data_IF_117439971266
#
_entry.id   IF_117439971266
#
_cell.length_a   1.000
_cell.length_b   1.000
_cell.length_c   1.000
_cell.angle_alpha   90.00
_cell.angle_beta   90.00
_cell.angle_gamma   90.00
#
_symmetry.space_group_name_H-M   'P 1'
#
loop_
_entity.id
_entity.type
_entity.pdbx_description
1 polymer ?
#
# COMPACT_ATOMS: atom_id res chain seq x y z
N UNK A 1 14.76 -17.52 10.12
CA UNK A 1 14.21 -16.57 9.40
C UNK A 1 14.45 -16.34 7.89
N UNK A 2 15.39 -16.70 7.42
CA UNK A 2 15.99 -16.58 5.99
C UNK A 2 15.58 -17.50 4.72
N UNK A 3 14.03 -18.34 5.60
CA UNK A 3 13.54 -19.24 4.57
C UNK A 3 12.69 -18.79 3.62
N UNK A 4 12.02 -17.28 4.07
CA UNK A 4 10.29 -16.73 3.77
C UNK A 4 10.82 -15.86 2.61
N UNK A 5 11.69 -15.75 1.92
CA UNK A 5 12.55 -14.91 0.71
C UNK A 5 12.09 -16.01 -0.33
N UNK A 6 11.31 -16.08 -1.10
CA UNK A 6 11.46 -16.90 -2.34
C UNK A 6 12.33 -15.71 -3.55
N UNK A 7 13.62 -16.27 -3.53
CA UNK A 7 14.34 -15.65 -4.04
C UNK A 7 13.95 -15.77 -5.73
N UNK A 8 13.41 -16.91 -6.12
CA UNK A 8 12.98 -17.31 -7.72
C UNK A 8 12.18 -16.04 -8.35
N UNK A 9 11.96 -15.06 -7.55
CA UNK A 9 10.75 -14.23 -8.55
C UNK A 9 11.73 -12.90 -9.13
N UNK A 10 12.80 -12.46 -7.87
CA UNK A 10 13.73 -11.27 -8.62
C UNK A 10 15.11 -11.75 -9.15
N UNK A 11 15.38 -13.66 -8.73
CA UNK A 11 15.88 -14.25 -10.22
C UNK A 11 15.63 -13.82 -11.30
N UNK A 12 14.02 -14.10 -11.38
CA UNK A 12 13.29 -14.45 -12.98
C UNK A 12 13.67 -12.56 -13.47
N UNK A 13 13.08 -11.78 -12.22
CA UNK A 13 13.06 -10.43 -12.85
C UNK A 13 14.70 -9.65 -13.72
N UNK A 14 15.73 -10.53 -13.21
CA UNK A 14 17.14 -9.79 -13.09
C UNK A 14 17.52 -10.63 -14.90
N UNK A 15 17.20 -11.60 -15.14
CA UNK A 15 16.97 -12.58 -15.82
C UNK A 15 16.41 -11.86 -17.48
N UNK A 16 15.14 -11.23 -16.80
CA UNK A 16 14.34 -10.41 -17.98
C UNK A 16 15.07 -8.95 -18.08
N UNK A 17 15.87 -8.87 -17.09
CA UNK A 17 16.36 -7.17 -17.32
C UNK A 17 17.68 -7.59 -18.31
N UNK A 18 18.24 -8.45 -18.18
CA UNK A 18 19.35 -9.36 -18.80
C UNK A 18 18.76 -9.56 -20.91
N UNK A 19 18.11 -9.63 -20.77
CA UNK A 19 17.15 -9.31 -22.25
C UNK A 19 17.08 -8.22 -22.86
N UNK A 20 17.15 -7.23 -21.90
CA UNK A 20 16.78 -5.82 -22.43
C UNK A 20 18.01 -4.82 -22.20
N UNK A 21 19.35 -5.35 -21.76
CA UNK A 21 20.21 -4.81 -21.21
C UNK A 21 21.14 -5.48 -20.87
N UNK A 22 22.56 -5.57 -21.11
CA UNK A 22 23.70 -6.44 -20.26
C UNK A 22 23.49 -6.47 -19.06
N UNK A 23 23.60 -7.40 -18.39
CA UNK A 23 24.00 -7.47 -16.84
C UNK A 23 25.43 -8.34 -16.84
N UNK A 24 26.39 -7.65 -16.29
CA UNK A 24 27.66 -8.23 -15.50
C UNK A 24 27.45 -8.46 -14.11
N UNK A 25 28.69 -9.06 -13.86
CA UNK A 25 29.12 -9.61 -12.08
C UNK A 25 30.17 -8.21 -12.41
N UNK A 26 29.63 -7.32 -11.30
CA UNK A 26 30.87 -6.60 -11.33
C UNK A 26 31.88 -6.57 -9.85
N UNK A 27 31.80 -7.89 -9.20
CA UNK A 27 33.20 -8.27 -8.83
C UNK A 27 32.78 -9.85 -8.85
N UNK A 28 33.45 -10.80 -8.95
CA UNK A 28 34.07 -12.27 -8.64
C UNK A 28 33.15 -12.83 -7.68
N UNK A 29 32.22 -13.40 -8.11
CA UNK A 29 31.13 -13.97 -7.08
C UNK A 29 31.57 -15.78 -6.70
N UNK A 30 31.49 -15.57 -5.30
CA UNK A 30 31.59 -16.84 -4.35
C UNK A 30 30.57 -17.51 -3.90
N UNK A 31 30.55 -18.75 -3.66
CA UNK A 31 29.50 -19.77 -2.77
C UNK A 31 30.25 -19.52 -1.19
N UNK A 32 29.68 -19.92 -0.10
CA UNK A 32 29.47 -19.52 1.35
C UNK A 32 30.51 -20.52 1.79
N UNK A 33 31.14 -21.39 0.56
CA UNK A 33 32.12 -22.07 1.19
C UNK A 33 33.59 -21.23 0.79
N UNK A 34 33.69 -20.17 0.28
CA UNK A 34 34.63 -19.52 -0.53
C UNK A 34 35.45 -19.99 -1.53
N UNK A 35 34.26 -21.05 -2.54
CA UNK A 35 34.49 -21.42 -3.70
C UNK A 35 33.76 -20.09 -4.82
N UNK A 36 35.25 -19.70 -5.60
CA UNK A 36 35.06 -19.04 -6.92
C UNK A 36 34.10 -19.53 -7.76
N UNK A 37 32.48 -19.32 -8.45
CA UNK A 37 31.63 -19.04 -9.40
C UNK A 37 31.75 -18.49 -10.51
N UNK A 38 32.02 -17.51 -10.83
CA UNK A 38 32.03 -16.26 -11.70
C UNK A 38 33.20 -15.55 -11.70
N UNK A 39 33.63 -15.32 -12.51
CA UNK A 39 34.85 -13.93 -12.70
C UNK A 39 33.69 -12.86 -12.85
N UNK A 40 35.01 -11.77 -12.45
CA UNK A 40 34.20 -10.24 -12.76
C UNK A 40 34.48 -9.79 -14.18
N UNK A 41 33.47 -9.67 -14.77
CA UNK A 41 32.91 -8.96 -15.92
C UNK A 41 32.10 -10.19 -16.64
N UNK A 42 31.08 -10.89 -16.08
CA UNK A 42 31.21 -12.43 -16.60
C UNK A 42 29.42 -11.60 -17.03
N UNK A 43 29.12 -11.64 -18.24
CA UNK A 43 27.40 -11.61 -18.41
C UNK A 43 26.67 -12.68 -17.69
N UNK A 44 25.52 -11.93 -17.56
CA UNK A 44 24.63 -12.98 -16.43
C UNK A 44 23.52 -13.24 -16.99
N UNK A 45 23.27 -13.93 -17.71
CA UNK A 45 22.14 -14.72 -18.47
C UNK A 45 21.18 -15.68 -17.76
N UNK A 46 20.22 -15.77 -17.65
CA UNK A 46 19.24 -16.46 -16.92
C UNK A 46 19.85 -17.84 -17.02
N UNK A 47 20.36 -19.15 -17.45
CA UNK A 47 20.78 -19.92 -17.04
C UNK A 47 22.06 -20.06 -16.56
N UNK A 48 22.90 -18.62 -16.29
CA UNK A 48 24.12 -18.70 -15.12
C UNK A 48 23.23 -18.53 -14.01
N UNK A 49 22.23 -17.30 -14.15
CA UNK A 49 21.68 -17.15 -12.86
C UNK A 49 21.25 -18.03 -12.16
N UNK A 50 20.12 -18.91 -12.81
CA UNK A 50 19.72 -20.06 -12.46
C UNK A 50 20.34 -21.02 -11.54
N UNK A 51 22.25 -21.61 -12.21
CA UNK A 51 23.18 -22.01 -12.06
C UNK A 51 23.37 -21.01 -10.32
N UNK A 52 23.55 -19.88 -10.16
CA UNK A 52 24.14 -19.52 -9.08
C UNK A 52 22.93 -19.40 -8.12
N UNK A 53 21.84 -19.21 -8.50
CA UNK A 53 21.15 -19.47 -7.37
C UNK A 53 20.49 -20.92 -6.82
N UNK A 54 21.17 -22.12 -7.24
CA UNK A 54 21.53 -23.63 -6.76
C UNK A 54 22.47 -23.49 -5.47
N UNK A 55 23.57 -22.34 -5.49
CA UNK A 55 24.39 -22.17 -4.81
C UNK A 55 24.32 -21.21 -3.72
N UNK A 56 24.43 -21.82 -2.36
CA UNK A 56 24.13 -20.42 -1.18
C UNK A 56 25.83 -19.43 -1.48
N UNK A 57 25.25 -18.02 -2.29
CA UNK A 57 26.04 -17.05 -2.65
C UNK A 57 26.88 -17.00 -1.37
N UNK A 58 28.27 -16.37 -1.18
CA UNK A 58 28.82 -15.53 0.04
C UNK A 58 28.41 -13.87 0.42
N UNK A 59 27.91 -12.92 -1.18
CA UNK A 59 27.26 -12.47 -0.56
C UNK A 59 25.96 -12.54 -1.44
N UNK A 60 24.84 -11.58 -1.41
CA UNK A 60 23.70 -11.50 -2.02
C UNK A 60 24.11 -10.82 -3.33
N UNK A 61 23.26 -11.64 -4.61
CA UNK A 61 23.69 -11.44 -6.09
C UNK A 61 23.46 -9.82 -6.25
N UNK A 62 22.56 -8.70 -5.86
CA UNK A 62 22.28 -7.75 -5.85
C UNK A 62 23.66 -6.68 -5.79
N UNK A 63 24.54 -7.71 -5.24
CA UNK A 63 26.00 -6.78 -4.88
C UNK A 63 26.92 -7.02 -5.40
N UNK A 64 26.49 -8.36 -6.46
CA UNK A 64 27.80 -8.66 -6.93
C UNK A 64 27.43 -8.46 -8.74
N UNK A 65 26.39 -7.79 -9.16
CA UNK A 65 25.89 -7.46 -10.32
C UNK A 65 25.19 -5.69 -10.92
N UNK A 66 26.01 -5.86 -11.93
CA UNK A 66 25.76 -4.21 -12.16
C UNK A 66 24.86 -4.21 -13.97
N UNK A 67 24.62 -2.95 -14.26
CA UNK A 67 23.83 -3.30 -15.64
C UNK A 67 24.26 -1.83 -16.36
N UNK A 68 24.68 -1.44 -17.33
CA UNK A 68 24.67 -0.38 -18.14
C UNK A 68 24.32 0.78 -17.99
N UNK A 69 23.17 0.41 -18.18
CA UNK A 69 22.10 1.99 -18.02
C UNK A 69 21.48 1.68 -16.40
N UNK A 70 22.69 1.90 -15.22
CA UNK A 70 21.84 1.55 -14.18
C UNK A 70 20.98 3.52 -13.79
N UNK A 71 19.67 2.78 -12.99
CA UNK A 71 19.32 4.16 -12.43
C UNK A 71 20.45 4.96 -11.48
N UNK A 72 20.29 6.14 -11.77
CA UNK A 72 21.14 7.50 -11.44
C UNK A 72 20.61 8.50 -11.01
N UNK A 73 21.29 9.17 -9.81
CA UNK A 73 20.32 10.20 -9.47
C UNK A 73 20.14 11.36 -10.00
N UNK A 74 20.71 11.56 -11.06
CA UNK A 74 19.63 12.03 -12.26
C UNK A 74 18.92 11.68 -12.85
N UNK A 75 18.75 10.52 -13.09
CA UNK A 75 17.70 9.64 -13.66
C UNK A 75 16.33 9.81 -12.77
N UNK A 76 16.47 9.62 -11.31
CA UNK A 76 15.46 9.75 -10.44
C UNK A 76 14.86 11.33 -9.97
N UNK A 77 15.67 12.21 -10.58
CA UNK A 77 15.13 13.52 -10.84
C UNK A 77 14.96 13.70 -12.00
N UNK A 78 15.00 13.47 -13.11
CA UNK A 78 13.79 13.31 -14.45
C UNK A 78 12.90 12.59 -14.03
N UNK A 79 13.20 11.31 -13.40
CA UNK A 79 11.39 11.10 -13.35
C UNK A 79 10.44 11.45 -12.31
N UNK A 80 10.89 12.24 -11.26
CA UNK A 80 10.31 12.79 -10.18
C UNK A 80 10.09 14.25 -10.91
N UNK A 81 10.90 15.19 -12.19
CA UNK A 81 10.25 16.01 -12.93
C UNK A 81 8.59 15.17 -13.81
N UNK A 82 9.10 14.34 -14.16
CA UNK A 82 7.81 13.91 -15.17
C UNK A 82 6.64 14.05 -14.30
N UNK A 83 6.52 13.20 -12.98
CA UNK A 83 5.84 13.18 -12.07
C UNK A 83 5.02 14.53 -12.01
N UNK A 84 5.82 15.71 -11.36
CA UNK A 84 5.15 16.68 -10.94
C UNK A 84 5.31 17.77 -11.94
N UNK A 85 5.35 17.11 -13.59
CA UNK A 85 5.13 18.28 -14.61
C UNK A 85 3.55 17.32 -15.36
N UNK A 86 3.64 15.93 -15.08
CA UNK A 86 2.66 15.15 -15.96
C UNK A 86 1.49 14.62 -15.05
N UNK A 87 1.22 14.94 -13.58
CA UNK A 87 0.31 14.54 -12.63
C UNK A 87 -0.43 15.89 -11.89
N UNK A 88 -1.39 16.77 -12.39
CA UNK A 88 -1.82 17.99 -11.93
C UNK A 88 -1.64 18.16 -10.57
N UNK A 89 -2.41 17.02 -9.63
CA UNK A 89 -1.93 16.53 -8.31
C UNK A 89 -0.80 17.26 -8.00
N UNK A 90 0.70 16.44 -7.96
CA UNK A 90 2.00 16.35 -7.59
C UNK A 90 2.56 17.88 -8.00
N UNK A 91 1.91 18.55 -9.41
CA UNK A 91 2.78 19.90 -9.53
C UNK A 91 1.85 20.79 -8.92
N UNK A 92 0.66 20.38 -8.29
CA UNK A 92 0.17 21.41 -6.63
C UNK A 92 1.40 21.39 -5.66
N UNK A 93 1.47 20.14 -5.40
CA UNK A 93 2.77 19.59 -3.99
C UNK A 93 4.02 20.29 -4.28
N UNK A 94 4.30 20.79 -5.13
CA UNK A 94 6.22 21.08 -5.82
C UNK A 94 5.86 22.44 -6.86
N UNK A 95 4.82 23.68 -6.96
CA UNK A 95 4.96 24.74 -7.78
C UNK A 95 6.51 25.32 -8.04
N UNK A 96 6.23 25.65 -9.17
CA UNK A 96 7.31 26.22 -10.09
C UNK A 96 8.24 26.79 -8.94
N UNK A 97 9.50 26.92 -9.12
CA UNK A 97 10.66 27.74 -8.20
C UNK A 97 11.11 26.67 -7.16
N UNK A 98 11.10 27.19 -5.65
CA UNK A 98 11.95 27.21 -4.58
C UNK A 98 11.23 25.72 -4.11
N UNK A 99 10.13 25.80 -3.95
CA UNK A 99 9.72 24.85 -3.48
C UNK A 99 9.49 23.34 -4.59
N UNK A 100 9.71 23.27 -5.43
CA UNK A 100 10.23 22.59 -6.80
C UNK A 100 11.39 21.90 -6.78
N UNK A 101 12.45 22.74 -6.85
CA UNK A 101 14.17 22.85 -7.11
C UNK A 101 14.00 21.81 -5.04
N UNK A 102 13.42 22.32 -4.21
CA UNK A 102 13.78 21.70 -2.93
C UNK A 102 13.44 20.03 -2.89
N UNK A 103 12.05 19.60 -3.34
CA UNK A 103 11.98 17.86 -3.40
C UNK A 103 12.63 17.41 -4.68
N UNK A 104 13.13 18.17 -5.69
CA UNK A 104 13.56 17.27 -6.61
C UNK A 104 15.38 17.31 -6.26
N UNK A 105 15.43 17.88 -4.98
CA UNK A 105 17.52 17.61 -4.89
C UNK A 105 17.25 17.24 -3.65
N UNK A 106 16.05 16.85 -3.26
CA UNK A 106 15.85 15.35 -2.03
C UNK A 106 16.11 14.20 -2.55
N UNK A 107 14.91 14.16 -3.88
CA UNK A 107 15.37 12.61 -4.55
C UNK A 107 16.68 12.48 -5.27
N UNK A 108 17.43 13.50 -5.44
CA UNK A 108 18.80 13.61 -6.64
C UNK A 108 19.77 12.94 -5.07
N UNK A 109 19.89 13.62 -3.75
CA UNK A 109 20.02 13.83 -3.14
C UNK A 109 20.33 12.25 -2.16
N UNK A 110 19.29 11.59 -2.46
CA UNK A 110 19.21 10.42 -1.93
C UNK A 110 20.91 9.56 -2.04
N UNK A 111 20.80 8.68 -0.57
CA UNK A 111 22.34 8.09 -0.80
C UNK A 111 21.86 6.80 -1.78
N UNK A 112 22.31 6.50 -2.75
CA UNK A 112 22.01 4.89 -4.06
C UNK A 112 23.31 4.34 -4.01
N UNK A 113 23.50 3.48 -3.00
CA UNK A 113 24.17 2.63 -3.20
C UNK A 113 24.19 2.01 -4.44
N UNK A 114 25.17 1.34 -5.20
CA UNK A 114 25.18 0.49 -6.50
C UNK A 114 24.01 -0.84 -6.42
N UNK A 115 24.11 -1.51 -5.02
CA UNK A 115 22.68 -2.95 -5.18
C UNK A 115 21.60 -2.24 -4.87
N UNK A 116 21.26 -0.76 -4.37
CA UNK A 116 20.07 -0.55 -4.72
C UNK A 116 19.73 0.18 -5.91
N UNK A 117 21.14 0.82 -6.42
CA UNK A 117 20.71 1.91 -8.16
C UNK A 117 20.12 0.29 -9.18
N UNK A 118 21.11 -0.65 -8.93
CA UNK A 118 20.57 -2.14 -9.66
C UNK A 118 19.01 -2.59 -9.35
N UNK A 119 18.63 -2.69 -7.72
CA UNK A 119 17.48 -2.91 -7.35
C UNK A 119 16.27 -2.15 -8.28
N UNK A 120 17.03 -0.45 -8.20
CA UNK A 120 15.84 0.44 -9.26
C UNK A 120 15.85 0.34 -10.18
N UNK A 121 16.58 -0.28 -10.90
CA UNK A 121 16.90 -0.57 -12.44
C UNK A 121 16.03 -1.43 -12.62
N UNK A 122 15.76 -2.96 -12.21
CA UNK A 122 14.78 -3.69 -12.47
C UNK A 122 13.84 -3.57 -12.42
N UNK A 123 13.07 -2.25 -10.97
CA UNK A 123 12.10 -1.84 -11.06
C UNK A 123 11.58 -1.04 -12.16
N UNK A 124 12.56 -0.05 -12.73
CA UNK A 124 12.47 0.49 -13.87
C UNK A 124 11.84 0.06 -15.25
N UNK A 125 13.09 -1.19 -15.24
CA UNK A 125 12.93 -1.66 -16.67
C UNK A 125 11.56 -2.58 -17.00
N UNK A 126 11.78 -3.59 -15.92
CA UNK A 126 10.88 -4.32 -15.88
C UNK A 126 9.96 -4.38 -14.39
N UNK A 127 9.51 -3.77 -14.13
CA UNK A 127 8.62 -3.51 -13.21
C UNK A 127 8.05 -2.17 -13.11
N UNK A 128 7.79 -1.38 -14.26
CA UNK A 128 7.72 0.08 -14.37
C UNK A 128 6.34 0.03 -13.39
N UNK A 129 5.30 -0.55 -12.73
CA UNK A 129 4.53 0.61 -11.88
C UNK A 129 4.96 0.26 -10.77
N UNK A 130 5.72 -0.72 -10.26
CA UNK A 130 6.76 -0.54 -8.95
C UNK A 130 7.08 0.68 -8.79
N UNK A 131 8.30 0.99 -10.03
CA UNK A 131 9.18 1.96 -9.85
C UNK A 131 8.52 3.56 -9.84
N UNK A 132 7.57 3.67 -10.92
CA UNK A 132 6.26 4.67 -10.83
C UNK A 132 5.85 5.26 -9.50
N UNK A 133 5.39 3.85 -8.58
CA UNK A 133 4.67 3.93 -7.35
C UNK A 133 6.03 4.88 -6.07
N UNK A 134 6.81 4.58 -6.41
CA UNK A 134 8.45 4.98 -5.28
C UNK A 134 8.95 6.28 -5.78
N UNK A 135 8.92 6.31 -7.22
CA UNK A 135 8.44 8.14 -6.85
C UNK A 135 7.74 8.80 -6.35
N UNK A 136 6.15 8.57 -6.96
CA UNK A 136 5.32 8.87 -6.46
C UNK A 136 5.02 9.19 -4.78
N UNK A 137 5.50 8.32 -4.12
CA UNK A 137 5.14 8.20 -2.64
C UNK A 137 6.72 8.92 -2.19
N UNK A 138 7.83 8.76 -3.19
CA UNK A 138 8.94 9.53 -2.34
C UNK A 138 8.46 11.40 -2.85
N UNK A 139 7.64 11.57 -3.35
CA UNK A 139 7.44 12.59 -3.18
C UNK A 139 6.85 13.70 -2.25
N UNK A 140 5.88 12.43 -2.69
CA UNK A 140 4.56 12.66 -1.18
C UNK A 140 4.79 13.04 0.20
N UNK A 141 6.01 11.79 0.29
CA UNK A 141 6.45 11.59 2.08
C UNK A 141 7.54 13.03 2.22
N UNK A 142 8.45 13.71 0.80
CA UNK A 142 9.13 14.96 0.86
C UNK A 142 7.99 15.98 1.29
N UNK A 143 6.75 16.24 0.50
CA UNK A 143 6.25 16.99 0.80
C UNK A 143 5.51 17.22 1.93
N UNK A 144 4.75 16.25 2.76
CA UNK A 144 4.12 15.82 3.93
C UNK A 144 5.47 16.33 4.96
N UNK A 145 6.41 16.39 5.09
CA UNK A 145 7.72 16.91 5.79
C UNK A 145 7.67 18.95 5.80
N UNK A 146 6.54 18.99 4.94
CA UNK A 146 6.38 20.73 5.09
C UNK A 146 5.68 20.83 6.62
N UNK A 147 6.07 21.04 7.57
CA UNK A 147 5.77 21.33 8.98
C UNK A 147 6.65 22.49 9.29
N UNK A 148 6.58 23.30 10.01
CA UNK A 148 7.34 24.62 10.48
C UNK A 148 8.61 24.26 11.66
N UNK A 149 8.81 22.87 11.66
CA UNK A 149 9.54 22.36 12.82
C UNK A 149 10.85 21.21 12.04
N UNK A 150 10.34 20.91 10.94
CA UNK A 150 11.49 19.89 10.49
C UNK A 150 12.51 20.64 8.79
N UNK A 151 13.66 20.02 9.20
CA UNK A 151 14.96 20.33 8.51
C UNK A 151 14.65 20.02 6.57
N UNK A 152 15.82 20.28 6.16
CA UNK A 152 15.84 19.55 4.70
C UNK A 152 16.40 17.87 5.19
N UNK A 153 17.18 17.96 5.61
CA UNK A 153 17.60 16.62 6.49
C UNK A 153 16.30 15.44 6.60
N UNK A 154 15.29 15.84 7.56
CA UNK A 154 14.04 15.20 7.12
C UNK A 154 13.28 15.14 5.82
N UNK A 155 13.09 15.88 5.31
CA UNK A 155 12.76 15.51 3.99
C UNK A 155 13.54 14.93 2.99
N UNK A 156 14.71 14.78 2.99
CA UNK A 156 15.54 14.23 2.61
C UNK A 156 15.72 12.45 2.96
N UNK A 157 15.16 12.22 4.32
CA UNK A 157 14.76 11.21 4.97
C UNK A 157 13.51 10.53 4.51
N UNK A 158 12.53 11.52 4.55
CA UNK A 158 11.36 10.90 3.99
C UNK A 158 11.26 10.39 2.40
N UNK A 159 11.90 11.55 1.20
CA UNK A 159 12.02 10.84 0.28
C UNK A 159 12.90 9.76 -0.28
N UNK A 160 13.90 9.52 0.53
CA UNK A 160 14.94 8.58 0.54
C UNK A 160 13.49 6.84 1.10
N UNK A 161 12.77 7.07 2.04
CA UNK A 161 12.21 6.30 2.56
C UNK A 161 10.87 5.74 1.83
N UNK A 162 10.54 6.97 1.27
CA UNK A 162 9.11 6.33 -0.19
C UNK A 162 10.11 6.01 -1.36
N UNK A 163 11.37 6.22 -1.73
CA UNK A 163 11.65 5.49 -3.10
C UNK A 163 11.99 3.66 -2.48
N UNK A 164 12.31 3.27 -1.23
CA UNK A 164 13.06 2.13 -0.69
C UNK A 164 11.69 1.49 -0.30
N UNK A 165 10.66 2.31 0.58
CA UNK A 165 9.37 1.22 1.03
C UNK A 165 9.40 -0.27 0.90
N UNK A 166 9.37 -0.22 -0.91
CA UNK A 166 8.71 -1.60 -1.02
C UNK A 166 9.43 -1.70 -2.60
N UNK A 167 11.01 -1.99 -2.14
CA UNK A 167 11.74 -2.60 -2.81
C UNK A 167 11.59 -4.14 -2.62
N UNK A 168 10.79 -4.54 -1.97
CA UNK A 168 10.87 -5.75 -1.15
C UNK A 168 10.06 -6.70 -1.77
N UNK A 169 9.17 -6.10 -2.89
CA UNK A 169 7.83 -6.31 -3.96
C UNK A 169 8.65 -6.85 -5.30
N UNK A 170 9.96 -6.67 -5.31
CA UNK A 170 10.87 -7.15 -6.55
C UNK A 170 10.59 -8.92 -6.45
N UNK A 171 10.44 -9.23 -5.01
CA UNK A 171 10.12 -10.79 -4.84
C UNK A 171 9.15 -11.58 -4.23
N UNK A 172 8.48 -10.74 -4.33
CA UNK A 172 7.09 -11.30 -4.38
C UNK A 172 6.34 -11.89 -5.54
N UNK A 173 5.89 -12.62 -5.96
CA UNK A 173 5.00 -13.34 -7.22
C UNK A 173 4.29 -12.47 -7.85
N UNK A 174 4.86 -12.07 -8.75
CA UNK A 174 3.91 -11.30 -10.11
C UNK A 174 2.80 -11.73 -10.08
N UNK A 175 2.09 -12.73 -10.12
CA UNK A 175 0.77 -13.05 -9.95
C UNK A 175 0.12 -12.69 -8.86
N UNK A 176 0.62 -12.46 -7.83
CA UNK A 176 -0.27 -12.05 -6.77
C UNK A 176 -0.34 -10.66 -6.49
N UNK A 177 0.64 -9.66 -7.53
CA UNK A 177 -0.10 -8.18 -7.92
C UNK A 177 -0.98 -8.13 -9.12
N UNK A 178 -1.53 -9.31 -9.67
CA UNK A 178 -2.75 -9.10 -10.70
C UNK A 178 -3.67 -8.73 -10.34
N UNK A 179 -4.42 -7.69 -10.91
CA UNK A 179 -6.25 -7.39 -10.23
C UNK A 179 -7.01 -8.52 -10.35
N UNK A 180 -6.80 -9.43 -11.44
CA UNK A 180 -7.73 -10.70 -11.76
C UNK A 180 -7.13 -11.85 -10.35
N UNK A 181 -6.42 -12.16 -10.30
CA UNK A 181 -5.95 -13.01 -8.71
C UNK A 181 -6.46 -12.59 -7.53
N UNK A 182 -7.40 -14.07 -7.33
CA UNK A 182 -7.76 -13.87 -6.00
C UNK A 182 -7.17 -14.49 -4.95
N UNK A 183 -5.79 -13.76 -4.41
CA UNK A 183 -5.27 -13.81 -3.02
C UNK A 183 -5.48 -14.57 -2.08
N UNK A 184 -5.66 -16.35 -1.97
CA UNK A 184 -5.61 -17.21 -0.48
C UNK A 184 -4.70 -16.85 0.64
N UNK A 185 -4.77 -17.30 1.40
CA UNK A 185 -4.66 -17.06 2.64
C UNK A 185 -2.49 -17.42 2.89
N UNK A 186 -2.06 -17.91 2.14
CA UNK A 186 -0.86 -18.01 1.85
C UNK A 186 -0.27 -16.70 0.94
N UNK A 187 -0.82 -16.71 -0.19
CA UNK A 187 -0.38 -16.08 -0.99
C UNK A 187 -0.19 -14.50 -0.25
N UNK A 188 -1.86 -13.87 0.46
CA UNK A 188 -2.01 -12.94 0.87
C UNK A 188 -0.52 -12.74 2.32
N UNK A 189 0.33 -13.84 2.92
CA UNK A 189 0.81 -14.06 4.05
C UNK A 189 2.63 -13.33 3.00
N UNK A 190 2.45 -14.28 1.90
CA UNK A 190 4.15 -13.68 1.37
C UNK A 190 3.67 -12.36 0.79
N UNK A 191 2.80 -11.58 -0.05
CA UNK A 191 2.42 -10.16 -0.04
C UNK A 191 2.56 -9.81 1.00
N UNK A 192 2.44 -9.38 2.22
CA UNK A 192 2.50 -8.89 3.25
C UNK A 192 3.28 -9.08 3.95
N UNK A 193 4.74 -9.79 3.63
CA UNK A 193 6.21 -9.99 3.66
C UNK A 193 7.13 -8.69 3.36
N UNK A 194 6.80 -8.00 2.24
CA UNK A 194 7.36 -7.05 1.68
C UNK A 194 7.64 -6.16 2.54
N UNK A 195 7.64 -5.13 3.57
CA UNK A 195 7.83 -4.14 4.63
C UNK A 195 9.29 -5.07 4.93
N UNK A 196 8.67 -6.00 5.40
CA UNK A 196 10.09 -7.08 6.11
C UNK A 196 11.27 -7.31 5.16
N UNK A 197 10.99 -7.34 4.33
CA UNK A 197 11.98 -7.73 2.82
C UNK A 197 12.80 -6.64 2.53
N UNK A 198 12.00 -5.33 2.18
CA UNK A 198 12.67 -3.79 2.20
C UNK A 198 13.44 -3.49 3.16
N UNK A 199 12.57 -4.08 4.76
CA UNK A 199 13.61 -3.79 5.56
C UNK A 199 14.94 -4.15 5.63
N UNK A 200 14.81 -5.68 5.26
CA UNK A 200 16.49 -6.42 5.38
C UNK A 200 17.26 -6.16 4.11
N UNK A 201 16.65 -5.82 3.01
CA UNK A 201 17.77 -5.05 2.13
C UNK A 201 18.49 -3.98 2.43
N UNK A 202 17.62 -3.06 3.10
CA UNK A 202 17.93 -1.73 3.20
C UNK A 202 19.13 -2.00 4.14
N UNK A 203 18.78 -2.36 5.50
CA UNK A 203 19.59 -2.48 6.84
C UNK A 203 21.32 -2.86 6.51
N UNK A 204 21.66 -3.24 5.55
CA UNK A 204 22.51 -3.92 5.01
C UNK A 204 23.71 -2.78 4.67
N UNK A 205 22.90 -1.26 4.23
CA UNK A 205 23.74 -0.27 3.98
C UNK A 205 23.69 0.43 4.96
N UNK A 206 24.55 0.84 5.60
CA UNK A 206 24.77 1.89 6.95
C UNK A 206 24.76 3.61 6.15
N UNK A 207 24.88 4.01 5.26
CA UNK A 207 23.86 5.41 4.80
C UNK A 207 22.97 5.34 5.05
N UNK A 208 21.81 4.84 5.35
CA UNK A 208 20.65 4.65 5.72
C UNK A 208 20.63 4.91 7.22
N UNK A 209 19.87 6.07 7.83
CA UNK A 209 19.35 5.98 9.58
C UNK A 209 18.50 4.93 9.25
N UNK A 210 18.53 4.41 10.94
CA UNK A 210 17.82 3.45 11.63
C UNK A 210 16.32 3.76 11.89
N UNK A 211 16.12 5.37 11.60
CA UNK A 211 14.87 6.09 11.65
C UNK A 211 13.75 5.64 10.04
N UNK A 212 14.68 5.89 8.92
CA UNK A 212 14.43 5.38 7.81
C UNK A 212 13.89 4.00 7.51
N UNK A 213 14.96 2.94 7.92
CA UNK A 213 14.57 1.73 8.25
C UNK A 213 13.71 1.49 8.54
N UNK A 214 12.67 1.69 9.97
CA UNK A 214 11.98 1.81 10.95
C UNK A 214 10.50 1.70 9.82
N UNK A 215 10.54 3.25 9.30
CA UNK A 215 9.75 3.63 8.79
C UNK A 215 8.84 3.02 7.34
N UNK A 216 10.37 2.08 6.68
CA UNK A 216 10.16 1.06 5.58
C UNK A 216 9.41 -0.17 6.31
N UNK A 217 9.66 -0.43 7.78
CA UNK A 217 8.76 -1.62 8.17
C UNK A 217 7.64 -1.32 8.61
N UNK A 218 7.32 -0.04 8.57
CA UNK A 218 6.09 0.23 9.32
C UNK A 218 4.82 0.90 8.60
N UNK A 219 5.14 1.30 7.08
CA UNK A 219 4.73 1.76 5.82
C UNK A 219 3.30 1.13 6.03
N UNK A 220 2.69 0.10 6.10
CA UNK A 220 1.54 -0.48 6.28
C UNK A 220 0.82 -0.48 7.68
N UNK A 221 1.61 -0.11 8.48
CA UNK A 221 0.97 0.16 9.61
C UNK A 221 -0.27 1.24 9.78
N UNK A 222 -1.47 0.98 10.97
CA UNK A 222 -2.30 2.27 10.70
C UNK A 222 -2.69 1.86 12.14
N UNK A 223 -2.66 3.95 12.23
CA UNK A 223 -3.26 3.56 13.59
C UNK A 223 -4.60 3.46 15.08
N UNK A 224 -4.98 2.63 14.31
CA UNK A 224 -6.11 1.88 14.73
C UNK A 224 -5.68 0.05 14.96
N UNK A 225 -4.48 -0.18 15.06
CA UNK A 225 -4.00 -1.31 15.12
C UNK A 225 -3.98 -2.23 13.58
N UNK A 226 -5.05 -2.07 12.51
CA UNK A 226 -5.19 -2.66 12.10
C UNK A 226 -4.15 -2.96 10.62
N UNK A 227 -3.14 -2.28 10.72
CA UNK A 227 -1.93 -2.51 9.86
C UNK A 227 -1.41 -3.58 10.12
N UNK A 228 0.05 -4.04 9.16
CA UNK A 228 0.55 -4.95 9.37
C UNK A 228 2.09 -4.35 8.97
N UNK A 229 3.52 -4.91 9.38
CA UNK A 229 3.48 -6.69 10.10
C UNK A 229 3.34 -6.87 11.78
N UNK A 230 3.08 -5.58 12.33
CA UNK A 230 3.63 -5.60 13.83
C UNK A 230 2.07 -5.12 14.35
N UNK A 231 1.00 -4.98 13.75
CA UNK A 231 -0.12 -4.23 14.31
C UNK A 231 0.34 -3.28 15.53
N UNK A 232 1.10 -1.72 14.99
CA UNK A 232 1.37 -1.23 16.12
C UNK A 232 0.13 -0.47 15.98
N UNK A 233 -0.17 0.75 17.32
CA UNK A 233 -1.16 1.46 17.60
C UNK A 233 -0.88 2.84 17.77
N UNK A 234 -1.11 3.93 17.28
CA UNK A 234 -1.02 5.46 17.67
C UNK A 234 0.47 5.46 17.69
N UNK A 235 0.91 5.73 18.78
CA UNK A 235 2.47 6.59 18.92
C UNK A 235 3.61 5.27 19.02
N UNK A 236 3.01 4.13 18.68
CA UNK A 236 3.96 2.93 18.69
C UNK A 236 4.36 2.90 17.35
N UNK A 237 3.58 3.65 16.24
CA UNK A 237 4.22 4.16 15.23
C UNK A 237 4.89 5.09 14.65
N UNK A 238 6.01 5.19 13.96
CA UNK A 238 7.11 6.16 14.21
C UNK A 238 6.37 7.24 13.17
N UNK A 239 6.70 9.01 13.51
CA UNK A 239 6.40 9.53 12.92
C UNK A 239 6.51 9.34 11.37
N UNK A 240 7.69 9.28 11.02
CA UNK A 240 7.70 8.86 9.78
C UNK A 240 6.77 7.72 9.41
N UNK A 241 6.81 6.65 9.97
CA UNK A 241 5.93 5.54 9.56
C UNK A 241 4.54 5.89 9.65
N UNK A 242 3.83 6.89 9.87
CA UNK A 242 2.84 7.73 9.91
C UNK A 242 2.63 8.30 8.59
N UNK A 243 3.64 9.16 8.18
CA UNK A 243 3.95 9.68 6.93
C UNK A 243 4.06 8.73 5.97
N UNK A 244 4.89 7.96 6.04
CA UNK A 244 5.01 7.04 4.96
C UNK A 244 3.69 6.25 4.42
N UNK A 245 2.82 5.84 5.28
CA UNK A 245 1.63 5.09 5.40
C UNK A 245 0.49 5.77 4.63
N UNK A 246 0.92 7.20 5.20
CA UNK A 246 -0.22 8.30 3.81
C UNK A 246 0.07 8.24 2.56
N UNK A 247 1.85 8.73 2.37
CA UNK A 247 2.48 8.62 1.10
C UNK A 247 2.21 7.72 0.15
N UNK A 248 2.37 6.34 0.77
CA UNK A 248 1.93 5.33 -0.56
C UNK A 248 0.29 5.48 -0.77
N UNK A 249 -0.50 5.96 0.17
CA UNK A 249 -1.99 5.92 -0.26
C UNK A 249 -2.16 6.95 -1.41
N UNK A 250 -1.56 7.98 -1.01
CA UNK A 250 -1.37 8.96 -2.08
C UNK A 250 -1.03 8.35 -3.11
N UNK A 251 0.19 7.70 -3.54
CA UNK A 251 0.82 6.98 -4.72
C UNK A 251 0.32 6.00 -5.38
N UNK A 252 -1.01 5.15 -4.65
CA UNK A 252 -1.77 4.27 -5.02
C UNK A 252 -3.39 4.91 -5.44
N UNK A 253 -3.29 6.06 -5.04
CA UNK A 253 -4.67 6.54 -6.00
C UNK A 253 -4.29 6.73 -7.19
N UNK A 254 -3.02 7.71 -7.60
CA UNK A 254 -2.33 8.37 -8.93
C UNK A 254 -1.80 7.21 -9.63
N UNK A 255 -2.59 5.76 -9.72
CA UNK A 255 -1.95 4.82 -10.47
C UNK A 255 -2.48 4.81 -12.33
N UNK A 256 -2.16 4.69 -13.57
CA UNK A 256 -2.51 5.00 -14.63
C UNK A 256 -4.03 4.59 -14.98
N UNK A 257 -4.51 3.90 -14.34
CA UNK A 257 -6.03 3.04 -14.24
C UNK A 257 -6.87 3.35 -13.60
N UNK A 258 -6.75 4.72 -12.86
CA UNK A 258 -7.03 4.81 -11.54
C UNK A 258 -8.40 6.11 -12.56
N UNK A 259 -9.79 5.98 -12.34
CA UNK A 259 -10.39 7.08 -12.43
C UNK A 259 -10.62 7.76 -10.94
N UNK A 260 -10.87 8.86 -11.31
CA UNK A 260 -11.39 10.28 -10.00
C UNK A 260 -10.38 9.69 -9.03
N UNK A 261 -9.06 10.21 -8.93
CA UNK A 261 -7.99 9.69 -8.00
C UNK A 261 -8.04 10.85 -6.83
N UNK A 262 -8.26 12.38 -6.90
CA UNK A 262 -8.49 12.87 -5.69
C UNK A 262 -9.73 12.83 -5.12
N UNK A 263 -11.00 12.15 -5.86
CA UNK A 263 -12.34 12.02 -5.08
C UNK A 263 -12.29 10.83 -4.20
N UNK A 264 -11.67 10.09 -4.93
CA UNK A 264 -11.59 8.74 -4.13
C UNK A 264 -10.42 9.02 -2.97
N UNK A 265 -9.11 9.28 -2.81
CA UNK A 265 -8.41 9.45 -1.86
C UNK A 265 -9.11 11.00 -0.63
N UNK A 266 -9.87 11.66 -1.25
CA UNK A 266 -11.10 12.42 -0.20
C UNK A 266 -12.17 11.51 0.45
N UNK A 267 -12.62 10.80 -0.17
CA UNK A 267 -13.70 9.77 0.68
C UNK A 267 -12.58 9.06 1.22
N UNK A 268 -11.68 8.44 0.71
CA UNK A 268 -10.48 7.44 1.85
C UNK A 268 -10.29 8.10 2.96
N UNK A 269 -9.63 8.91 2.64
CA UNK A 269 -9.48 9.91 4.40
C UNK A 269 -10.34 10.27 5.07
N UNK A 270 -11.60 10.72 4.55
CA UNK A 270 -12.83 10.78 5.05
C UNK A 270 -13.54 9.70 6.22
N UNK A 271 -13.17 8.59 5.33
CA UNK A 271 -13.82 7.49 6.08
C UNK A 271 -12.90 6.58 6.75
N UNK A 272 -11.51 7.21 6.54
CA UNK A 272 -10.52 6.26 7.17
C UNK A 272 -9.97 7.49 8.78
N UNK A 273 -10.05 8.27 8.73
CA UNK A 273 -9.60 9.18 10.11
C UNK A 273 -9.19 8.53 10.87
N UNK A 274 -9.82 7.14 11.46
CA UNK A 274 -9.19 6.85 13.05
C UNK A 274 -8.16 5.69 12.16
N UNK A 275 -7.36 5.43 11.40
CA UNK A 275 -6.65 5.02 10.55
C UNK A 275 -5.21 5.60 10.12
N UNK A 276 -5.32 6.78 10.11
CA UNK A 276 -3.95 7.67 9.58
C UNK A 276 -4.04 9.01 10.30
N UNK A 277 -2.81 9.47 10.66
CA UNK A 277 -2.42 11.19 11.20
C UNK A 277 -3.47 11.79 10.62
N UNK A 278 -4.24 12.61 11.65
CA UNK A 278 -5.02 13.57 11.21
C UNK A 278 -4.68 14.80 10.96
N UNK A 279 -3.34 14.90 11.28
CA UNK A 279 -2.78 16.18 10.60
C UNK A 279 -2.07 16.30 9.35
N UNK A 280 -1.43 15.12 9.37
CA UNK A 280 -1.02 14.90 7.87
C UNK A 280 -1.96 14.26 6.75
N UNK A 281 -3.13 13.66 7.03
CA UNK A 281 -4.61 13.50 6.07
C UNK A 281 -5.69 15.19 5.92
N UNK A 282 -5.23 15.80 6.98
CA UNK A 282 -5.69 17.32 6.36
C UNK A 282 -5.08 18.06 6.04
N UNK A 283 -3.64 17.93 5.79
CA UNK A 283 -2.76 18.89 4.35
C UNK A 283 -2.55 17.58 3.37
N UNK A 284 -2.93 16.59 2.95
CA UNK A 284 -3.58 16.18 1.81
C UNK A 284 -4.93 17.01 1.06
N UNK A 285 -6.15 16.41 2.12
CA UNK A 285 -7.63 17.09 1.70
C UNK A 285 -7.04 18.65 1.31
N UNK A 286 -6.12 19.38 2.08
CA UNK A 286 -6.24 20.46 1.69
C UNK A 286 -5.51 21.20 0.27
N UNK A 287 -4.84 19.86 -0.18
CA UNK A 287 -4.47 19.85 -1.63
C UNK A 287 -5.34 19.43 -2.56
N UNK A 288 -6.38 18.90 -2.34
CA UNK A 288 -7.59 18.02 -3.35
C UNK A 288 -8.33 19.33 -3.69
N UNK A 289 -8.42 19.01 -5.08
CA UNK A 289 -9.87 20.00 -6.12
C UNK A 289 -10.99 19.87 -5.62
N UNK A 290 -11.81 20.66 -5.51
CA UNK A 290 -13.23 20.38 -5.74
C UNK A 290 -14.13 18.99 -6.80
N UNK A 291 -14.39 18.56 -6.60
CA UNK A 291 -15.24 17.64 -7.50
C UNK A 291 -15.57 18.67 -8.68
N UNK A 292 -16.26 19.51 -8.39
CA UNK A 292 -16.85 20.09 -9.79
C UNK A 292 -15.71 20.63 -10.72
N UNK A 293 -14.35 21.14 -10.61
CA UNK A 293 -13.40 20.60 -11.16
C UNK A 293 -12.81 19.47 -11.65
N UNK A 294 -13.50 18.38 -11.71
CA UNK A 294 -12.46 17.41 -11.76
C UNK A 294 -13.09 16.60 -12.87
N UNK A 295 -13.27 17.44 -13.86
CA UNK A 295 -13.73 17.13 -15.60
C UNK A 295 -12.84 16.47 -16.30
N UNK A 296 -13.60 15.14 -15.74
CA UNK A 296 -13.22 13.34 -17.33
C UNK A 296 -13.45 12.14 -16.33
N UNK A 297 -13.58 12.30 -15.08
CA UNK A 297 -13.59 10.81 -14.70
C UNK A 297 -15.19 10.43 -14.80
N UNK A 298 -15.69 9.54 -15.70
CA UNK A 298 -16.73 9.01 -15.60
C UNK A 298 -16.67 7.54 -14.36
N UNK A 299 -17.15 8.08 -13.35
CA UNK A 299 -17.11 6.31 -12.43
C UNK A 299 -18.60 6.21 -12.91
N UNK A 300 -17.91 4.26 -12.74
CA UNK A 300 -19.02 3.75 -13.26
C UNK A 300 -20.23 4.10 -11.68
N UNK A 301 -21.49 4.18 -11.70
CA UNK A 301 -22.44 4.49 -10.84
C UNK A 301 -22.97 3.80 -10.46
N UNK A 302 -23.47 3.26 -8.88
CA UNK A 302 -24.63 2.56 -8.82
C UNK A 302 -25.82 2.40 -9.27
N UNK A 303 -26.72 1.78 -9.33
CA UNK A 303 -27.99 2.21 -9.91
C UNK A 303 -28.91 2.76 -8.81
N UNK A 304 -28.34 2.59 -7.52
CA UNK A 304 -29.66 3.32 -6.07
C UNK A 304 -28.26 3.17 -5.11
N UNK A 305 -26.84 4.00 -4.78
CA UNK A 305 -26.13 4.09 -3.97
C UNK A 305 -26.76 4.72 -2.56
N UNK A 306 -27.44 5.16 -2.75
CA UNK A 306 -28.87 5.63 -1.39
C UNK A 306 -28.99 4.11 -1.08
N UNK A 307 -29.79 3.47 -1.32
CA UNK A 307 -30.55 2.04 -0.87
C UNK A 307 -29.64 0.96 -0.57
N UNK A 308 -28.30 0.94 -1.14
CA UNK A 308 -26.87 0.13 -0.69
C UNK A 308 -26.43 1.09 0.15
N UNK A 309 -26.21 2.05 0.41
CA UNK A 309 -25.66 2.78 1.91
C UNK A 309 -26.34 2.00 2.94
N UNK A 310 -28.26 2.13 2.99
CA UNK A 310 -28.67 2.02 3.66
C UNK A 310 -28.99 0.37 4.26
N UNK A 311 -28.74 -0.61 3.28
CA UNK A 311 -28.06 -2.27 2.83
C UNK A 311 -27.03 -1.86 4.12
N UNK A 312 -26.18 -1.56 3.74
CA UNK A 312 -24.70 -1.50 4.36
C UNK A 312 -25.19 -1.16 6.11
N UNK A 313 -25.65 -0.39 6.40
CA UNK A 313 -26.00 0.47 7.48
C UNK A 313 -26.98 -0.81 7.96
N UNK A 314 -27.85 -1.19 7.83
CA UNK A 314 -28.55 -2.50 7.79
C UNK A 314 -27.92 -3.58 8.95
N UNK A 315 -26.93 -4.13 7.78
CA UNK A 315 -25.42 -5.05 8.15
C UNK A 315 -25.28 -4.67 8.75
N UNK A 316 -24.76 -3.31 9.77
CA UNK A 316 -23.77 -3.08 10.67
C UNK A 316 -24.89 -3.14 11.78
N UNK A 317 -26.07 -2.62 11.64
CA UNK A 317 -27.40 -2.82 12.86
C UNK A 317 -27.68 -4.37 13.56
N UNK A 318 -27.10 -5.13 12.32
CA UNK A 318 -27.30 -6.56 12.78
C UNK A 318 -26.46 -7.10 13.69
N UNK A 319 -25.80 -6.51 13.45
CA UNK A 319 -24.66 -6.77 14.96
C UNK A 319 -24.67 -7.29 16.35
N UNK A 320 -25.30 -7.99 16.78
CA UNK A 320 -25.08 -8.37 18.10
C UNK A 320 -24.44 -8.13 19.12
N UNK A 321 -24.67 -7.20 19.92
CA UNK A 321 -23.67 -6.74 21.01
C UNK A 321 -23.76 -7.68 22.30
N UNK A 322 -24.07 -8.79 22.15
CA UNK A 322 -24.60 -10.03 23.27
C UNK A 322 -23.57 -11.13 22.58
N UNK A 323 -22.80 -11.15 21.45
CA UNK A 323 -22.24 -11.67 21.07
C UNK A 323 -20.90 -12.38 21.83
N UNK A 324 -19.88 -11.11 22.21
CA UNK A 324 -18.90 -10.44 22.64
C UNK A 324 -18.96 -11.34 24.14
N UNK A 325 -20.30 -10.86 25.00
CA UNK A 325 -20.43 -11.34 26.42
C UNK A 325 -20.87 -12.98 26.61
N UNK A 326 -21.27 -13.60 25.46
CA UNK A 326 -21.69 -14.62 25.35
C UNK A 326 -20.36 -15.68 26.69
N UNK A 327 -21.17 -16.23 27.88
CA UNK A 327 -20.36 -17.38 28.41
C UNK A 327 -19.68 -18.45 27.61
N UNK A 328 -20.81 -19.21 26.64
CA UNK A 328 -20.57 -19.97 25.75
C UNK A 328 -19.09 -20.34 25.13
N UNK A 329 -18.49 -19.03 25.04
CA UNK A 329 -17.91 -18.54 24.21
C UNK A 329 -16.02 -18.54 25.15
N UNK A 330 -14.95 -19.42 24.51
CA UNK A 330 -13.75 -18.56 25.31
C UNK A 330 -13.32 -17.90 25.12
N UNK A 331 -12.04 -17.31 25.92
CA UNK A 331 -11.73 -15.41 26.48
C UNK A 331 -11.25 -15.18 24.96
N UNK A 332 -10.56 -16.02 24.15
CA UNK A 332 -10.36 -15.94 22.89
C UNK A 332 -11.47 -15.68 21.71
N UNK A 333 -12.61 -15.83 21.82
CA UNK A 333 -13.67 -15.59 20.99
C UNK A 333 -14.15 -14.24 21.25
N UNK A 334 -14.54 -14.47 22.70
CA UNK A 334 -14.78 -13.16 22.90
C UNK A 334 -14.39 -11.98 22.91
N UNK A 335 -12.71 -11.83 23.06
CA UNK A 335 -11.72 -10.55 22.73
C UNK A 335 -11.97 -10.43 21.28
N UNK A 336 -11.82 -11.47 20.37
CA UNK A 336 -11.46 -11.48 19.09
C UNK A 336 -13.08 -11.01 18.57
N UNK A 337 -14.08 -11.26 19.11
CA UNK A 337 -15.90 -10.45 18.69
C UNK A 337 -15.50 -9.34 19.08
N UNK A 338 -15.04 -8.56 20.16
CA UNK A 338 -14.87 -7.49 21.26
C UNK A 338 -14.58 -6.57 20.11
N UNK A 339 -12.91 -7.05 19.66
CA UNK A 339 -12.57 -6.13 18.55
C UNK A 339 -13.51 -5.92 17.23
N UNK A 340 -13.87 -6.78 16.65
CA UNK A 340 -14.50 -6.20 15.45
C UNK A 340 -16.10 -5.55 15.79
N UNK A 341 -16.23 -5.67 17.19
CA UNK A 341 -17.59 -4.86 17.40
C UNK A 341 -16.99 -3.71 17.59
N UNK A 342 -16.15 -3.32 18.33
CA UNK A 342 -15.29 -1.73 17.86
C UNK A 342 -15.13 -1.55 16.36
N UNK A 343 -14.68 -1.98 15.54
CA UNK A 343 -14.33 -2.30 14.28
C UNK A 343 -15.53 -1.57 13.57
N UNK A 344 -16.96 -2.33 13.72
CA UNK A 344 -17.94 -1.51 13.02
C UNK A 344 -18.87 -0.62 13.71
N UNK A 345 -18.59 -0.08 14.98
CA UNK A 345 -18.76 1.08 15.39
C UNK A 345 -17.80 2.22 14.79
N UNK A 346 -16.77 2.01 14.24
CA UNK A 346 -16.11 3.15 13.55
C UNK A 346 -16.46 3.09 12.03
N UNK A 347 -17.07 2.10 11.73
CA UNK A 347 -17.55 2.08 9.69
C UNK A 347 -18.89 2.82 10.24
N UNK A 348 -19.13 3.05 10.80
CA UNK A 348 -21.05 3.49 11.54
C UNK A 348 -21.00 5.42 11.81
N UNK A 349 -19.77 5.35 12.40
CA UNK A 349 -19.50 6.59 12.80
C UNK A 349 -18.78 7.10 11.78
N UNK A 350 -17.99 6.87 10.96
CA UNK A 350 -17.37 7.54 9.19
C UNK A 350 -18.42 7.46 8.79
N UNK A 351 -19.44 6.65 8.32
CA UNK A 351 -20.96 7.01 7.71
C UNK A 351 -21.46 8.37 8.44
N UNK A 352 -21.72 8.45 9.21
CA UNK A 352 -22.31 9.86 9.85
C UNK A 352 -21.39 11.12 9.29
N UNK A 353 -20.10 10.61 10.21
CA UNK A 353 -18.78 12.49 9.39
C UNK A 353 -18.62 12.32 7.87
N UNK A 354 -19.48 11.22 6.99
CA UNK A 354 -19.55 11.74 5.24
C UNK A 354 -21.06 11.78 4.78
N UNK A 355 -21.75 12.49 6.15
CA UNK A 355 -23.17 12.43 5.66
C UNK A 355 -23.85 11.29 5.25
N UNK A 356 -23.36 9.83 5.46
CA UNK A 356 -23.81 8.93 5.31
C UNK A 356 -25.24 8.10 5.95
N UNK A 357 -25.25 9.17 7.61
CA UNK A 357 -26.54 7.75 8.16
C UNK A 357 -27.75 8.35 7.12
N UNK A 358 -28.46 7.13 7.97
CA UNK A 358 -29.52 6.44 7.39
C UNK A 358 -30.98 8.05 7.59
N UNK A 359 -30.38 8.62 8.71
CA UNK A 359 -31.37 10.04 8.84
C UNK A 359 -30.90 10.76 8.09
N UNK A 360 -29.65 10.92 7.30
CA UNK A 360 -29.09 12.19 6.70
C UNK A 360 -29.41 11.87 5.41
N UNK A 361 -29.27 10.79 4.90
CA UNK A 361 -29.71 9.85 3.28
C UNK A 361 -31.27 9.88 3.24
N UNK A 362 -32.01 10.09 4.26
CA UNK A 362 -33.40 10.52 4.45
C UNK A 362 -33.81 11.64 3.67
N UNK A 363 -32.86 12.73 3.71
CA UNK A 363 -33.18 14.01 3.32
C UNK A 363 -32.53 13.99 2.06
N UNK A 364 -31.91 13.19 1.70
CA UNK A 364 -31.63 13.02 -0.19
C UNK A 364 -33.23 12.79 -0.68
N UNK A 365 -33.80 13.42 -1.79
CA UNK A 365 -34.84 13.02 -2.74
C UNK A 365 -33.78 12.31 -3.36
N UNK A 366 -35.01 11.79 -4.32
CA UNK A 366 -33.89 11.07 -6.15
C UNK A 366 -33.75 11.69 -7.40
N UNK A 367 -34.55 12.76 -6.71
CA UNK A 367 -34.16 14.00 -7.86
C UNK A 367 -33.16 14.82 -7.08
N UNK A 368 -32.58 15.18 -5.92
CA UNK A 368 -31.68 15.91 -5.71
C UNK A 368 -30.25 15.82 -5.68
N UNK A 369 -29.94 13.98 -6.23
CA UNK A 369 -28.26 13.68 -6.55
C UNK A 369 -27.96 14.01 -7.95
N UNK A 370 -27.37 14.99 -7.94
CA UNK A 370 -26.36 15.78 -9.30
C UNK A 370 -25.19 14.88 -9.52
N UNK A 371 -24.46 14.89 -10.50
CA UNK A 371 -23.53 13.80 -10.82
C UNK A 371 -22.41 13.95 -9.76
N UNK A 372 -22.14 14.76 -8.97
CA UNK A 372 -21.23 14.93 -8.08
C UNK A 372 -21.04 14.21 -6.86
N UNK A 373 -22.30 14.30 -6.60
CA UNK A 373 -23.17 14.24 -5.29
C UNK A 373 -23.27 12.27 -5.78
N UNK A 374 -23.62 11.73 -6.71
CA UNK A 374 -24.08 10.27 -7.56
C UNK A 374 -22.25 9.75 -7.34
N UNK A 375 -21.31 10.79 -7.45
CA UNK A 375 -20.03 10.12 -7.88
C UNK A 375 -19.30 9.84 -6.28
N UNK A 376 -19.76 10.90 -5.13
CA UNK A 376 -19.18 10.66 -3.85
C UNK A 376 -19.79 9.54 -3.40
N UNK A 377 -21.44 9.62 -3.43
CA UNK A 377 -22.52 8.35 -3.12
C UNK A 377 -21.62 7.38 -3.41
N UNK A 378 -21.28 6.70 -4.84
CA UNK A 378 -20.50 5.80 -5.39
C UNK A 378 -19.53 5.19 -4.64
N UNK A 379 -18.85 6.23 -4.27
CA UNK A 379 -17.20 5.76 -3.59
C UNK A 379 -17.53 5.62 -2.24
N UNK A 380 -18.43 6.54 -1.14
CA UNK A 380 -18.50 6.34 -0.12
C UNK A 380 -19.45 4.85 0.06
N UNK A 381 -20.29 3.58 -0.76
CA UNK A 381 -20.72 3.04 -1.53
C UNK A 381 -19.75 2.07 -0.83
N UNK A 382 -18.86 2.03 -2.05
CA UNK A 382 -17.82 0.59 -2.23
C UNK A 382 -16.78 0.48 -1.14
N UNK A 383 -16.31 1.76 -0.26
CA UNK A 383 -15.78 2.29 1.04
C UNK A 383 -16.22 1.20 1.81
N UNK A 384 -17.42 1.96 2.13
CA UNK A 384 -17.77 0.84 3.38
C UNK A 384 -18.30 -0.31 3.00
N UNK A 385 -18.88 -0.74 2.26
CA UNK A 385 -18.42 -2.10 1.56
C UNK A 385 -17.60 -3.06 1.83
N UNK A 386 -16.47 -2.40 1.38
CA UNK A 386 -15.07 -2.85 1.55
C UNK A 386 -15.19 -2.73 2.78
N UNK A 387 -14.87 -2.19 3.47
CA UNK A 387 -14.59 -1.98 4.81
C UNK A 387 -15.77 -3.28 5.89
N UNK A 388 -17.09 -3.30 5.33
CA UNK A 388 -17.77 -4.59 5.86
C UNK A 388 -17.01 -5.64 5.74
N UNK A 389 -16.39 -5.85 4.47
CA UNK A 389 -16.20 -6.73 3.91
C UNK A 389 -14.51 -7.61 4.91
N UNK A 390 -14.18 -6.63 4.83
CA UNK A 390 -13.14 -6.52 5.64
C UNK A 390 -13.51 -7.32 7.07
N UNK A 391 -13.99 -6.88 7.79
CA UNK A 391 -14.63 -6.87 9.13
C UNK A 391 -14.93 -8.19 9.28
N UNK A 392 -15.76 -8.95 8.18
CA UNK A 392 -16.55 -10.34 8.27
C UNK A 392 -15.66 -12.02 7.82
N UNK A 393 -14.42 -11.26 7.05
CA UNK A 393 -13.13 -12.21 6.54
C UNK A 393 -12.31 -12.08 8.26
N UNK A 394 -12.18 -10.75 8.87
CA UNK A 394 -11.41 -11.32 9.57
C UNK A 394 -12.06 -12.01 10.85
N UNK A 395 -13.62 -11.83 11.29
CA UNK A 395 -14.48 -12.24 11.81
C UNK A 395 -14.52 -14.08 11.62
N UNK A 396 -14.11 -14.20 10.29
CA UNK A 396 -13.79 -15.81 9.88
C UNK A 396 -12.88 -16.19 10.30
N UNK A 397 -11.68 -15.43 10.31
CA UNK A 397 -10.20 -15.82 10.11
C UNK A 397 -9.44 -16.55 11.80
N UNK A 398 -10.56 -14.96 12.29
CA UNK A 398 -10.35 -15.43 14.28
C UNK A 398 -10.99 -16.45 14.58
N UNK A 399 -12.15 -16.62 13.89
CA UNK A 399 -13.15 -18.31 14.15
C UNK A 399 -12.30 -19.37 13.53
N UNK A 400 -10.99 -19.32 13.89
CA UNK A 400 -10.61 -21.03 13.32
C UNK A 400 -11.54 -22.10 13.85
N UNK A 401 -12.49 -22.75 12.94
CA UNK A 401 -13.20 -23.50 13.30
C UNK A 401 -12.28 -24.88 13.54
N UNK A 402 -12.58 -25.31 14.60
CA UNK A 402 -12.21 -27.02 14.26
C UNK A 402 -13.32 -27.72 13.28
N UNK A 403 -13.27 -28.85 12.32
CA UNK A 403 -13.70 -29.32 11.29
C UNK A 403 -15.40 -29.60 12.06
N UNK A 404 -15.78 -29.23 10.89
CA UNK A 404 -17.66 -29.35 11.89
C UNK A 404 -18.33 -28.54 12.62
N UNK A 405 -17.16 -27.39 13.38
CA UNK A 405 -17.51 -26.68 14.44
C UNK A 405 -18.60 -25.15 13.44
N UNK A 406 -20.10 -25.18 14.21
CA UNK A 406 -21.15 -24.23 13.48
C UNK A 406 -20.94 -22.96 14.21
N UNK A 407 -20.87 -21.84 13.66
CA UNK A 407 -20.95 -19.87 14.36
C UNK A 407 -22.93 -20.30 15.00
N UNK A 408 -22.64 -19.42 15.89
CA UNK A 408 -23.32 -18.91 16.69
C UNK A 408 -24.32 -18.62 15.58
N UNK A 409 -25.76 -19.16 16.04
CA UNK A 409 -26.67 -18.65 15.10
C UNK A 409 -26.81 -17.10 14.82
N UNK A 410 -26.54 -16.04 15.43
CA UNK A 410 -26.70 -14.72 15.62
C UNK A 410 -25.25 -14.08 14.68
N UNK A 411 -24.34 -14.76 14.93
CA UNK A 411 -23.25 -14.39 14.29
C UNK A 411 -22.66 -14.56 12.51
N UNK A 412 -23.67 -15.96 11.98
CA UNK A 412 -23.95 -16.90 11.16
C UNK A 412 -24.73 -15.65 10.12
N UNK A 413 -26.10 -15.18 10.95
CA UNK A 413 -26.67 -14.15 10.52
C UNK A 413 -26.53 -13.46 9.86
N UNK A 414 -25.91 -12.16 10.85
CA UNK A 414 -24.85 -11.24 10.40
C UNK A 414 -23.71 -11.65 9.50
N UNK A 415 -23.12 -13.11 9.47
CA UNK A 415 -22.08 -13.31 7.94
C UNK A 415 -22.95 -13.11 6.75
N UNK A 416 -24.04 -13.78 6.87
CA UNK A 416 -24.58 -14.05 5.95
C UNK A 416 -25.11 -13.10 5.27
N UNK A 417 -25.65 -11.84 6.25
CA UNK A 417 -26.50 -10.74 5.60
C UNK A 417 -25.04 -9.61 4.96
N UNK A 418 -24.14 -9.52 5.55
CA UNK A 418 -22.81 -8.72 5.16
C UNK A 418 -22.59 -9.68 3.83
N UNK A 419 -21.99 -10.85 3.47
CA UNK A 419 -22.31 -11.27 2.04
C UNK A 419 -23.27 -10.68 1.25
N UNK A 420 -24.39 -11.05 1.37
CA UNK A 420 -25.85 -10.54 0.62
C UNK A 420 -25.64 -9.26 0.21
N UNK A 421 -24.89 -8.29 1.08
CA UNK A 421 -24.77 -6.52 0.83
C UNK A 421 -23.83 -6.25 0.23
N UNK A 422 -22.66 -7.41 0.28
CA UNK A 422 -21.55 -7.05 -0.40
C UNK A 422 -21.65 -7.82 -1.74
N UNK A 423 -22.06 -8.82 -2.00
CA UNK A 423 -22.20 -9.76 -3.46
C UNK A 423 -23.52 -8.14 -4.25
N UNK A 424 -23.89 -7.31 -3.65
CA UNK A 424 -24.69 -6.42 -5.07
C UNK A 424 -23.91 -5.30 -4.76
N UNK A 425 -22.52 -5.06 -4.23
CA UNK A 425 -21.41 -4.21 -4.18
C UNK A 425 -20.69 -4.45 -5.05
N UNK A 426 -20.18 -5.64 -5.03
CA UNK A 426 -19.46 -5.94 -6.32
C UNK A 426 -17.80 -5.52 -6.04
N UNK A 427 -17.10 -5.39 -7.03
CA UNK A 427 -15.89 -4.56 -7.53
C UNK A 427 -15.10 -4.30 -6.13
N UNK A 428 -14.65 -4.99 -5.31
CA UNK A 428 -13.95 -4.83 -3.77
C UNK A 428 -12.54 -4.92 -4.51
N UNK A 429 -12.19 -3.76 -4.96
CA UNK A 429 -10.26 -3.90 -4.72
C UNK A 429 -9.53 -3.90 -3.69
N UNK A 430 -9.38 -4.81 -2.51
CA UNK A 430 -8.59 -4.85 -1.52
C UNK A 430 -8.45 -3.44 -0.88
N UNK A 431 -8.25 -2.75 -0.02
CA UNK A 431 -7.10 -1.61 0.23
C UNK A 431 -5.54 -1.72 -0.04
N UNK A 432 -5.90 -3.20 0.45
CA UNK A 432 -4.01 -3.32 0.94
C UNK A 432 -3.52 -4.31 -0.37
N UNK A 433 -4.81 -4.56 -1.38
CA UNK A 433 -4.40 -5.00 -2.61
C UNK A 433 -4.18 -3.96 -3.60
N UNK A 434 -4.99 -2.39 -3.45
CA UNK A 434 -4.90 -1.53 -3.67
C UNK A 434 -3.63 -0.84 -3.70
N UNK A 435 -3.08 -0.73 -2.55
CA UNK A 435 -1.77 -0.55 -2.42
C UNK A 435 -0.29 -1.35 -3.00
N UNK A 436 -1.01 -2.83 -2.78
CA UNK A 436 -0.24 -3.83 -3.81
C UNK A 436 -0.17 -4.09 -5.47
N UNK A 437 -1.48 -3.40 -6.29
CA UNK A 437 -2.22 -3.79 -7.52
C UNK A 437 -1.43 -1.91 -8.35
N UNK A 438 -1.42 -0.99 -7.50
CA UNK A 438 -0.89 0.24 -7.99
C UNK A 438 1.10 -0.51 -8.21
N UNK A 439 1.34 -1.50 -8.20
CA UNK A 439 2.72 -2.20 -8.07
C UNK A 439 2.96 -3.16 -9.57
#
# INVERSE_FOLDING_TARGET
MTDVIDKQHFTQAVAELGEKQPVVASCAIFNANGVKIVDKGTLINLGLYERLMQHKLAEPIESCVSSSDTVTAKALRTSAQEVLDGIPFFGRMAPEGRPRSLMLDAIETMPLPAPVAFQLTIARDVRPEIYQRLIRTALTAAWLTKTPLLSRFDMNIACAAGMLHDIGMLHVDPLLLSPEHVLNGAQQRQLYSHPLVSTMLIERHHQYPRELIRAVGEHHECMDGSGYPRHLIGDAISPLGKLLSLAQVVAAMFSPDRDAPELRLSVLLRMNTHRYDSTLALQIIGLLQSPANSLGARLEHFPDPVQLLLDVDKALGQWSAELPKSSDLSSARREGLALVSVQLQKIQRALAQVGAAPAQLAYLGRDALDSALLDEMTLITREAGWQLRTAARQTRSRWRAVPGERYPVALQAWLDGVDAVTAKIGGFEPLDKLLAEAA
#
